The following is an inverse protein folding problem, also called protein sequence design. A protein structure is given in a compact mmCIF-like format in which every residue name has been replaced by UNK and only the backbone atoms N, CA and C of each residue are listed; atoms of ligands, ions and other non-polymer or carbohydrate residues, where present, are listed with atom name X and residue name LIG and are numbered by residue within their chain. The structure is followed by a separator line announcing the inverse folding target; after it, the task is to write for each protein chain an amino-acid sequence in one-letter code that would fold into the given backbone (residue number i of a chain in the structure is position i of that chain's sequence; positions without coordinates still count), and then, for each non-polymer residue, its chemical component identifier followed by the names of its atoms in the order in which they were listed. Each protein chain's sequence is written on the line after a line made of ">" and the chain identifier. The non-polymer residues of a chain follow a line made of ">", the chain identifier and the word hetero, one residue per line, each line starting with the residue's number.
data_IF_784606618575
#
_entry.id   IF_784606618575
#
_cell.length_a   1.000
_cell.length_b   1.000
_cell.length_c   1.000
_cell.angle_alpha   90.00
_cell.angle_beta   90.00
_cell.angle_gamma   90.00
#
_symmetry.space_group_name_H-M   'P 1'
#
loop_
_entity.id
_entity.type
_entity.pdbx_description
1 polymer ?
#
# COMPACT_ATOMS: atom_id res chain seq x y z
N UNK A 1 10.57 -21.44 18.26
CA UNK A 1 11.57 -20.50 17.53
C UNK A 1 10.42 -19.23 18.76
N UNK A 2 11.37 -18.51 19.16
CA UNK A 2 10.51 -17.41 20.34
C UNK A 2 10.62 -15.74 19.64
N UNK A 3 9.56 -16.00 19.29
CA UNK A 3 9.19 -13.96 18.99
C UNK A 3 9.75 -13.01 19.89
N UNK A 4 10.11 -12.15 19.47
CA UNK A 4 10.91 -11.20 19.81
C UNK A 4 10.19 -10.43 20.63
N UNK A 5 8.79 -10.39 20.85
CA UNK A 5 8.22 -9.87 21.81
C UNK A 5 8.97 -8.28 21.97
N UNK A 6 9.04 -7.47 20.98
CA UNK A 6 9.21 -6.19 20.84
C UNK A 6 8.44 -5.15 20.18
N UNK A 7 8.11 -4.22 20.26
CA UNK A 7 7.72 -3.08 20.03
C UNK A 7 8.58 -1.95 18.77
N UNK A 8 7.98 -1.82 17.54
CA UNK A 8 8.57 -1.11 16.93
C UNK A 8 8.25 0.23 16.68
N UNK A 9 8.13 1.41 16.85
CA UNK A 9 8.34 2.32 16.20
C UNK A 9 8.70 3.52 15.70
N UNK A 10 7.63 3.90 14.64
CA UNK A 10 8.83 4.94 13.37
C UNK A 10 7.80 6.00 13.29
N UNK A 11 8.70 7.21 13.58
CA UNK A 11 8.73 8.65 13.20
C UNK A 11 9.12 9.24 12.43
N UNK A 12 8.26 9.86 11.05
CA UNK A 12 9.04 10.55 10.61
C UNK A 12 8.74 11.89 10.53
N UNK A 13 9.30 13.46 10.72
CA UNK A 13 9.22 14.82 10.83
C UNK A 13 9.86 15.51 9.99
N UNK A 14 9.22 16.99 9.67
CA UNK A 14 10.52 17.79 9.01
C UNK A 14 10.05 19.51 9.81
N UNK A 15 11.59 19.47 10.15
CA UNK A 15 11.86 20.99 11.50
C UNK A 15 11.96 21.63 10.48
N UNK A 16 11.44 23.46 10.73
CA UNK A 16 11.49 25.08 10.08
C UNK A 16 13.06 25.13 9.82
N UNK A 17 13.47 25.09 10.79
CA UNK A 17 15.02 25.46 10.94
C UNK A 17 16.20 24.41 11.72
N UNK A 18 17.25 25.15 11.55
CA UNK A 18 18.19 24.03 12.23
C UNK A 18 18.31 24.21 14.09
N UNK A 19 17.60 25.34 14.98
CA UNK A 19 17.37 25.64 16.14
C UNK A 19 16.15 24.68 16.34
N UNK A 20 14.85 24.40 15.54
CA UNK A 20 14.20 23.34 16.09
C UNK A 20 14.73 22.12 15.92
N UNK A 21 15.59 22.04 14.76
CA UNK A 21 16.03 20.06 14.68
C UNK A 21 16.70 19.69 15.23
N UNK A 22 17.75 20.42 16.44
CA UNK A 22 18.95 20.59 17.45
C UNK A 22 17.72 20.15 18.27
N UNK A 23 17.20 20.90 18.80
CA UNK A 23 15.70 20.83 20.22
C UNK A 23 15.11 19.40 20.35
N UNK A 24 14.76 19.18 18.68
CA UNK A 24 14.03 18.18 18.43
C UNK A 24 15.02 16.72 19.04
N UNK A 25 16.07 16.54 18.55
CA UNK A 25 16.75 15.94 18.57
C UNK A 25 17.58 15.54 20.05
N UNK A 26 17.53 16.74 20.96
CA UNK A 26 17.78 17.24 21.77
C UNK A 26 16.41 16.38 22.83
N UNK A 27 15.34 16.54 22.66
CA UNK A 27 13.98 16.24 23.13
C UNK A 27 14.21 14.55 22.90
N UNK A 28 14.35 13.92 21.89
CA UNK A 28 14.46 12.89 21.64
C UNK A 28 15.59 11.97 22.66
N UNK A 29 16.82 12.31 23.02
CA UNK A 29 17.54 11.77 23.59
C UNK A 29 17.00 12.11 25.04
N UNK A 30 16.53 12.55 25.58
CA UNK A 30 15.54 13.01 26.78
C UNK A 30 14.80 12.19 26.48
N UNK A 31 13.70 11.49 26.47
CA UNK A 31 13.09 10.63 26.18
C UNK A 31 13.32 9.31 26.05
N UNK A 32 14.32 8.98 25.39
CA UNK A 32 15.43 7.61 25.43
C UNK A 32 15.74 7.86 26.89
N UNK A 33 16.50 8.51 27.82
CA UNK A 33 17.39 8.47 29.01
C UNK A 33 15.77 8.40 29.82
N UNK A 34 14.49 8.88 29.90
CA UNK A 34 13.80 8.96 30.66
C UNK A 34 13.47 7.42 30.56
N UNK A 35 12.85 7.05 29.51
CA UNK A 35 12.38 5.11 29.27
C UNK A 35 13.74 4.01 29.47
N UNK A 36 15.13 4.55 29.31
CA UNK A 36 16.16 3.20 29.18
C UNK A 36 16.70 3.73 30.14
N UNK A 37 17.86 2.97 30.59
CA UNK A 37 18.99 2.82 30.85
C UNK A 37 20.01 2.96 29.98
N UNK A 38 20.49 4.26 28.87
CA UNK A 38 21.60 4.09 28.04
C UNK A 38 23.17 3.63 28.05
N UNK A 39 23.44 2.70 27.07
CA UNK A 39 24.82 1.87 27.80
C UNK A 39 25.27 2.51 26.86
N UNK A 40 25.25 3.01 25.80
CA UNK A 40 26.64 2.97 24.50
C UNK A 40 25.21 3.58 23.56
N UNK A 41 26.60 4.85 22.67
CA UNK A 41 25.84 5.17 21.49
C UNK A 41 26.85 5.11 19.94
N UNK A 42 26.83 5.60 18.62
CA UNK A 42 27.69 5.52 17.49
C UNK A 42 27.27 6.41 16.71
N UNK A 43 27.36 7.43 16.20
CA UNK A 43 27.79 8.02 14.83
C UNK A 43 27.44 7.25 13.78
N UNK A 44 26.46 7.25 12.59
CA UNK A 44 27.09 6.39 11.38
C UNK A 44 27.30 4.82 11.57
N UNK A 45 28.35 4.76 11.40
CA UNK A 45 29.59 3.83 10.77
C UNK A 45 31.06 3.57 12.02
N UNK A 46 30.52 4.69 12.92
CA UNK A 46 31.71 4.96 14.19
C UNK A 46 31.74 3.76 14.90
N UNK A 47 32.64 3.39 15.45
CA UNK A 47 32.70 2.53 17.09
C UNK A 47 31.90 3.14 17.87
N UNK A 48 31.16 2.19 18.38
CA UNK A 48 30.45 1.87 19.31
C UNK A 48 31.11 2.33 20.74
N UNK A 49 30.99 3.22 21.61
CA UNK A 49 31.05 4.19 22.25
C UNK A 49 30.19 3.78 23.60
N UNK A 50 30.84 4.19 25.06
CA UNK A 50 29.96 4.17 26.29
C UNK A 50 29.19 5.49 26.25
N UNK A 51 28.13 5.56 26.67
CA UNK A 51 27.25 6.75 27.03
C UNK A 51 28.01 8.06 27.48
N UNK A 52 28.18 9.00 26.27
CA UNK A 52 28.24 10.02 27.29
C UNK A 52 27.37 11.28 26.40
N UNK A 53 26.49 11.82 27.48
CA UNK A 53 25.54 12.79 27.28
C UNK A 53 26.40 14.23 26.84
N UNK A 54 27.44 14.80 27.19
CA UNK A 54 28.17 16.17 26.95
C UNK A 54 28.88 15.78 25.77
N UNK A 55 29.22 14.70 25.11
CA UNK A 55 30.00 14.39 23.66
C UNK A 55 28.69 14.30 22.84
N UNK A 56 27.68 13.61 23.25
CA UNK A 56 26.35 13.43 22.12
C UNK A 56 25.81 14.86 22.41
N UNK A 57 25.48 15.47 23.14
CA UNK A 57 25.33 17.30 23.02
C UNK A 57 25.80 18.45 22.41
N UNK A 58 27.03 18.18 22.52
CA UNK A 58 28.21 18.90 21.83
C UNK A 58 28.21 18.48 19.84
N UNK A 59 28.01 17.40 19.54
CA UNK A 59 28.00 16.66 18.21
C UNK A 59 26.63 17.41 17.98
N UNK A 60 25.65 17.14 18.54
CA UNK A 60 24.44 17.93 17.66
C UNK A 60 24.40 19.43 17.83
N UNK A 61 25.20 20.22 18.63
CA UNK A 61 25.10 21.45 18.56
C UNK A 61 26.25 21.73 17.35
N UNK A 62 26.74 20.97 16.69
CA UNK A 62 28.00 20.68 15.51
C UNK A 62 27.11 20.89 14.18
N UNK A 63 26.08 20.48 14.56
CA UNK A 63 25.00 20.02 12.58
C UNK A 63 24.63 21.16 12.33
N UNK A 64 24.62 21.29 11.04
CA UNK A 64 23.92 22.05 9.93
C UNK A 64 22.95 21.88 9.62
N UNK A 65 22.29 22.80 8.36
CA UNK A 65 20.78 22.58 7.82
C UNK A 65 21.23 21.55 6.71
N UNK A 66 22.52 21.09 6.35
CA UNK A 66 22.85 20.11 5.37
C UNK A 66 23.26 19.08 5.83
N UNK A 67 22.81 18.63 6.85
CA UNK A 67 23.76 17.36 7.68
C UNK A 67 23.02 16.29 7.13
N UNK A 68 23.93 15.13 7.01
CA UNK A 68 23.32 13.65 7.00
C UNK A 68 23.81 12.51 8.54
N UNK A 69 23.16 12.40 9.22
CA UNK A 69 23.88 11.97 10.17
C UNK A 69 23.08 11.07 10.62
N UNK A 70 23.53 9.52 10.70
CA UNK A 70 22.69 8.58 11.77
C UNK A 70 23.00 8.65 13.23
N UNK A 71 22.05 8.58 14.27
CA UNK A 71 22.51 8.74 15.99
C UNK A 71 22.28 7.29 16.35
N UNK A 72 22.81 6.67 16.81
CA UNK A 72 22.43 4.97 16.88
C UNK A 72 22.76 4.77 18.58
N UNK A 73 21.66 4.42 19.06
CA UNK A 73 21.39 4.70 20.69
C UNK A 73 21.05 3.28 21.25
N UNK A 74 21.80 2.45 22.35
CA UNK A 74 21.36 1.41 22.96
C UNK A 74 21.34 1.03 24.06
N UNK A 75 20.05 0.81 24.81
CA UNK A 75 19.97 1.06 26.06
C UNK A 75 19.47 -0.78 26.81
N UNK A 76 19.72 -0.64 28.43
CA UNK A 76 18.68 -1.76 28.75
C UNK A 76 16.98 -2.07 28.06
N UNK A 77 16.67 -2.92 27.33
CA UNK A 77 15.22 -3.13 27.01
C UNK A 77 15.23 -2.40 25.67
N UNK A 78 15.94 -1.34 24.83
CA UNK A 78 15.86 -1.13 23.90
C UNK A 78 16.73 -0.44 23.02
N UNK A 79 16.69 -0.23 21.64
CA UNK A 79 17.48 0.34 21.36
C UNK A 79 16.89 1.86 19.74
N UNK A 80 17.69 2.89 19.62
CA UNK A 80 16.78 3.62 18.72
C UNK A 80 18.17 4.45 17.36
N UNK A 81 16.91 4.90 16.94
CA UNK A 81 18.36 5.25 15.77
C UNK A 81 17.15 6.58 15.25
N UNK A 82 17.98 7.60 14.68
CA UNK A 82 17.51 8.85 14.40
C UNK A 82 18.41 9.40 13.32
N UNK A 83 18.00 9.50 12.13
CA UNK A 83 18.74 9.66 11.01
C UNK A 83 17.99 11.42 10.97
N UNK A 84 19.48 11.89 10.78
CA UNK A 84 18.97 13.07 10.37
C UNK A 84 19.52 13.19 8.54
N UNK A 85 18.76 13.78 8.06
CA UNK A 85 18.98 13.82 6.72
C UNK A 85 18.15 15.24 6.50
N UNK A 86 19.21 16.61 5.89
CA UNK A 86 18.67 18.33 5.88
C UNK A 86 17.81 18.50 7.18
N UNK A 87 16.75 18.64 6.92
CA UNK A 87 16.35 19.51 7.86
C UNK A 87 14.92 18.53 8.52
N UNK A 88 15.30 16.94 7.44
CA UNK A 88 14.18 15.85 8.54
C UNK A 88 14.95 14.99 9.45
N UNK A 89 13.86 13.93 10.37
CA UNK A 89 14.33 13.68 11.18
C UNK A 89 13.39 12.46 10.83
N UNK A 90 14.27 11.21 10.88
CA UNK A 90 13.81 9.75 10.77
C UNK A 90 13.54 8.81 11.94
N UNK A 91 12.95 9.25 13.09
CA UNK A 91 12.77 8.19 14.20
C UNK A 91 12.82 6.47 14.05
N UNK A 92 13.59 5.37 14.83
CA UNK A 92 13.09 4.10 14.86
C UNK A 92 13.95 4.11 15.99
N UNK A 93 12.77 3.17 17.29
CA UNK A 93 13.00 3.03 18.37
C UNK A 93 12.29 1.23 18.52
N UNK A 94 13.19 0.26 18.90
CA UNK A 94 12.99 -0.50 18.90
C UNK A 94 13.14 -1.38 20.74
N UNK A 95 11.49 -1.88 21.23
CA UNK A 95 11.74 -1.49 22.86
C UNK A 95 10.95 -3.10 23.39
N UNK A 96 11.64 -4.07 24.34
CA UNK A 96 11.06 -4.97 24.40
C UNK A 96 9.57 -4.25 25.53
N UNK A 97 8.98 -5.50 25.02
CA UNK A 97 7.08 -5.71 25.62
C UNK A 97 6.79 -5.30 26.97
N UNK A 98 7.83 -5.89 27.88
CA UNK A 98 7.52 -5.56 29.43
C UNK A 98 7.67 -3.38 29.58
N UNK A 99 8.81 -3.53 28.77
CA UNK A 99 9.22 -1.83 28.43
C UNK A 99 8.72 -1.01 28.09
N UNK A 100 7.61 -1.03 27.22
CA UNK A 100 6.76 -0.56 26.26
C UNK A 100 5.47 -0.30 26.73
N UNK A 101 5.19 -1.50 27.56
CA UNK A 101 3.79 -1.30 29.04
C UNK A 101 3.91 -0.63 29.66
N UNK A 102 5.08 -0.54 29.92
CA UNK A 102 5.45 0.61 31.55
C UNK A 102 5.44 1.86 31.03
N UNK A 103 5.56 2.05 30.06
CA UNK A 103 5.85 3.75 29.67
C UNK A 103 4.82 3.80 28.37
N UNK A 104 4.00 3.30 28.25
CA UNK A 104 3.39 2.94 27.04
C UNK A 104 2.32 4.56 26.93
N UNK A 105 1.92 5.16 27.64
CA UNK A 105 1.42 6.26 27.69
C UNK A 105 2.06 7.71 27.64
N UNK A 106 3.13 7.02 28.07
CA UNK A 106 4.11 8.42 27.58
C UNK A 106 5.10 8.35 26.39
N UNK A 107 5.11 7.32 25.84
CA UNK A 107 5.70 7.10 24.40
C UNK A 107 4.58 7.68 23.18
N UNK A 108 3.05 7.06 23.77
CA UNK A 108 2.19 7.65 22.76
C UNK A 108 1.90 9.14 22.84
N UNK A 109 1.85 9.62 24.36
CA UNK A 109 2.13 11.00 24.18
C UNK A 109 3.05 12.20 23.40
N UNK A 110 4.18 11.26 23.61
CA UNK A 110 5.71 11.41 22.77
C UNK A 110 5.21 11.33 20.98
N UNK A 111 4.89 10.79 20.45
CA UNK A 111 4.37 10.66 19.40
C UNK A 111 3.37 11.06 19.22
N UNK A 112 2.02 11.33 19.88
CA UNK A 112 1.33 12.70 19.19
C UNK A 112 1.78 13.71 19.46
N UNK A 113 2.49 14.49 20.35
CA UNK A 113 3.10 15.50 20.65
C UNK A 113 4.23 16.09 19.54
N UNK A 114 4.58 15.32 18.64
CA UNK A 114 6.11 15.15 17.31
C UNK A 114 5.01 15.51 16.51
N UNK A 115 3.72 14.55 16.59
CA UNK A 115 3.15 14.73 15.29
C UNK A 115 2.33 15.79 14.73
N UNK A 116 2.07 16.55 15.71
CA UNK A 116 1.00 17.23 15.79
C UNK A 116 1.74 18.96 15.76
N UNK A 117 2.94 18.71 15.96
CA UNK A 117 4.32 19.87 15.64
C UNK A 117 4.68 19.74 14.48
N UNK A 118 5.02 18.63 13.62
CA UNK A 118 5.67 18.68 12.65
C UNK A 118 6.27 17.55 12.07
N UNK A 119 4.93 16.23 12.42
CA UNK A 119 5.42 14.86 11.82
C UNK A 119 4.46 14.97 10.69
N UNK A 120 5.40 14.12 9.49
CA UNK A 120 4.80 13.52 8.24
C UNK A 120 4.31 12.86 8.06
N UNK A 121 4.21 11.34 8.78
CA UNK A 121 4.10 10.09 9.70
C UNK A 121 4.04 9.85 10.65
N UNK A 122 3.69 8.90 11.22
CA UNK A 122 4.55 7.35 12.37
C UNK A 122 3.56 6.47 12.71
N UNK A 123 4.12 5.37 13.02
CA UNK A 123 3.01 4.57 13.68
C UNK A 123 3.84 3.25 14.44
N UNK A 124 2.98 2.80 15.00
CA UNK A 124 3.71 1.59 16.84
C UNK A 124 3.34 0.10 16.10
N UNK A 125 3.73 -0.32 16.49
CA UNK A 125 3.45 -1.81 15.98
C UNK A 125 4.59 -3.08 16.50
N UNK A 126 3.85 -4.42 16.66
CA UNK A 126 4.65 -5.50 16.85
C UNK A 126 6.36 -5.57 15.74
N UNK A 127 7.50 -5.75 16.26
CA UNK A 127 8.33 -5.88 15.48
C UNK A 127 8.19 -7.02 14.84
N UNK A 128 7.89 -8.32 15.50
CA UNK A 128 7.34 -9.36 14.62
C UNK A 128 6.62 -9.29 13.61
N UNK A 129 5.65 -8.53 13.84
CA UNK A 129 4.45 -8.12 12.70
C UNK A 129 5.34 -7.37 11.97
N UNK A 130 5.99 -6.69 12.15
CA UNK A 130 7.16 -5.46 11.05
C UNK A 130 8.10 -6.72 9.91
N UNK A 131 8.42 -7.72 10.39
CA UNK A 131 9.14 -8.84 10.06
C UNK A 131 8.80 -9.38 9.37
N UNK A 132 7.11 -10.06 9.72
CA UNK A 132 6.26 -10.65 8.96
C UNK A 132 5.96 -10.03 7.46
N UNK A 133 5.35 -8.78 8.09
CA UNK A 133 5.20 -8.16 6.45
C UNK A 133 6.32 -7.42 5.34
N UNK A 134 7.60 -7.71 6.08
CA UNK A 134 8.47 -6.67 5.45
C UNK A 134 9.24 -7.01 5.08
N UNK A 135 9.80 -8.57 5.41
CA UNK A 135 10.69 -9.34 5.29
C UNK A 135 10.83 -9.75 3.84
N UNK A 136 11.36 -9.29 2.86
CA UNK A 136 10.83 -10.12 1.43
C UNK A 136 11.92 -11.43 1.22
N UNK A 137 13.40 -11.25 1.37
CA UNK A 137 14.31 -12.36 1.78
C UNK A 137 13.59 -13.57 2.72
N UNK A 138 13.46 -14.38 2.47
CA UNK A 138 13.03 -16.14 2.88
C UNK A 138 14.68 -16.49 3.98
N UNK A 139 15.64 -16.14 3.21
CA UNK A 139 16.60 -16.56 4.45
C UNK A 139 16.72 -15.80 5.90
N UNK A 140 16.20 -14.78 5.47
CA UNK A 140 15.91 -13.74 6.85
C UNK A 140 14.71 -13.47 7.78
N UNK A 141 13.90 -14.65 6.79
CA UNK A 141 12.81 -14.66 7.69
C UNK A 141 13.02 -15.87 8.76
N UNK A 142 13.88 -16.03 9.80
CA UNK A 142 13.98 -16.97 11.00
C UNK A 142 13.06 -16.40 12.21
N UNK A 143 11.83 -16.14 12.17
CA UNK A 143 10.72 -16.31 12.56
C UNK A 143 9.72 -17.18 12.17
N UNK A 144 9.47 -17.67 11.27
CA UNK A 144 8.33 -18.40 10.92
C UNK A 144 8.94 -19.95 10.98
N UNK A 145 7.93 -20.63 10.61
CA UNK A 145 8.45 -22.49 10.40
C UNK A 145 8.59 -23.06 8.78
N UNK A 146 9.24 -23.89 8.49
CA UNK A 146 8.91 -24.19 6.96
C UNK A 146 7.78 -24.17 6.27
N UNK A 147 6.60 -24.83 6.51
CA UNK A 147 5.51 -24.80 6.33
C UNK A 147 4.41 -23.62 6.88
N UNK A 148 4.76 -22.64 7.28
CA UNK A 148 4.45 -21.41 7.25
C UNK A 148 5.02 -20.67 5.92
N UNK A 149 6.52 -20.39 5.66
CA UNK A 149 7.33 -20.31 4.69
C UNK A 149 6.25 -20.56 3.31
N UNK A 150 6.33 -21.68 3.11
CA UNK A 150 5.47 -22.34 2.18
C UNK A 150 3.83 -21.60 1.69
N UNK A 151 3.32 -21.37 2.75
CA UNK A 151 2.29 -20.95 2.60
C UNK A 151 2.12 -19.31 2.11
N UNK A 152 3.30 -19.02 2.09
CA UNK A 152 3.41 -17.14 2.14
C UNK A 152 3.64 -17.01 0.59
N UNK A 153 2.57 -15.99 0.20
CA UNK A 153 3.29 -15.13 -1.43
C UNK A 153 4.60 -14.91 -1.82
N UNK A 154 4.64 -15.90 -2.99
CA UNK A 154 6.01 -15.99 -3.38
C UNK A 154 6.29 -15.27 -4.80
N UNK A 155 7.14 -14.38 -5.69
CA UNK A 155 7.74 -14.52 -6.66
C UNK A 155 8.71 -13.95 -6.75
N UNK A 156 9.26 -13.70 -8.04
CA UNK A 156 11.02 -13.40 -8.61
C UNK A 156 10.85 -11.77 -8.11
N UNK A 157 12.35 -11.86 -7.86
CA UNK A 157 12.58 -10.39 -7.66
C UNK A 157 13.63 -10.31 -9.32
N UNK A 158 14.35 -9.05 -9.19
CA UNK A 158 14.78 -8.61 -10.67
C UNK A 158 16.25 -9.64 -10.69
N UNK A 159 16.51 -10.19 -9.79
CA UNK A 159 17.69 -11.04 -9.77
C UNK A 159 17.52 -12.75 -10.63
N UNK A 160 16.00 -12.44 -10.40
CA UNK A 160 15.74 -13.98 -10.74
C UNK A 160 15.19 -14.57 -9.11
N UNK A 161 15.84 -14.38 -8.38
CA UNK A 161 15.37 -14.97 -6.67
C UNK A 161 14.09 -14.88 -6.42
N UNK A 162 13.96 -16.25 -5.52
CA UNK A 162 12.50 -16.65 -5.00
C UNK A 162 12.61 -15.47 -3.85
N UNK A 163 11.37 -14.66 -3.69
CA UNK A 163 10.94 -13.62 -2.58
C UNK A 163 9.92 -13.85 -2.21
N UNK A 164 9.63 -13.50 -0.96
CA UNK A 164 8.28 -13.17 -0.30
C UNK A 164 7.46 -11.96 -1.11
N UNK A 165 6.16 -12.17 -1.84
CA UNK A 165 5.94 -10.86 -2.51
C UNK A 165 4.86 -10.47 -0.90
N UNK A 166 5.56 -9.13 -0.43
CA UNK A 166 5.18 -8.73 0.65
C UNK A 166 3.89 -7.34 0.53
N UNK A 167 4.02 -7.31 -1.01
CA UNK A 167 2.89 -6.73 -1.27
C UNK A 167 1.16 -6.99 -1.29
N UNK A 168 1.33 -8.32 -1.01
CA UNK A 168 0.04 -9.25 -0.84
C UNK A 168 -0.11 -9.11 0.68
N UNK A 169 1.09 -8.64 1.38
CA UNK A 169 0.29 -9.33 2.89
C UNK A 169 -0.20 -7.51 3.88
N UNK A 170 -0.51 -7.80 4.58
CA UNK A 170 -1.63 -6.85 4.95
C UNK A 170 -1.02 -5.38 5.55
N UNK A 171 0.11 -5.75 6.22
CA UNK A 171 0.59 -4.88 7.01
C UNK A 171 1.92 -4.42 6.09
N UNK A 172 2.19 -4.50 4.38
CA UNK A 172 3.49 -4.04 4.19
C UNK A 172 3.32 -2.60 4.22
N UNK A 173 4.73 -1.65 4.02
CA UNK A 173 4.93 -0.27 4.24
C UNK A 173 5.07 -0.44 2.68
N UNK A 174 4.19 0.40 1.84
CA UNK A 174 4.47 1.26 0.48
C UNK A 174 5.03 2.59 0.89
N UNK A 175 5.78 2.52 0.46
CA UNK A 175 6.29 4.54 0.31
C UNK A 175 6.26 4.95 -1.02
N UNK A 176 5.59 5.92 -1.02
CA UNK A 176 4.85 6.57 -1.94
C UNK A 176 4.67 8.07 -2.01
N UNK A 177 5.54 8.84 -2.60
CA UNK A 177 5.51 10.17 -3.08
C UNK A 177 6.08 10.83 -0.95
N UNK A 178 6.70 10.01 -0.23
CA UNK A 178 7.40 10.14 0.70
C UNK A 178 6.67 9.69 1.58
N UNK A 179 5.35 9.09 1.66
CA UNK A 179 4.37 9.23 2.72
C UNK A 179 4.69 7.27 2.81
N UNK A 180 4.85 6.84 3.87
CA UNK A 180 4.67 5.62 4.66
C UNK A 180 2.91 4.83 4.26
N UNK A 181 2.62 4.37 3.14
CA UNK A 181 1.31 3.41 3.33
C UNK A 181 1.59 2.03 4.21
N UNK A 182 0.76 1.69 5.45
CA UNK A 182 1.38 0.99 6.33
C UNK A 182 -0.08 0.99 6.69
N UNK A 183 -0.62 -0.50 7.38
CA UNK A 183 -1.96 -0.77 7.70
C UNK A 183 -1.40 -1.71 9.15
N UNK A 184 -1.05 -1.38 10.20
CA UNK A 184 -0.40 -1.90 11.65
C UNK A 184 -1.41 -1.27 12.80
N UNK A 185 -0.58 -1.82 13.48
CA UNK A 185 -1.79 -1.05 15.39
C UNK A 185 -2.36 -0.01 15.45
N UNK A 186 -1.19 0.72 15.45
CA UNK A 186 -1.60 2.43 16.14
C UNK A 186 -0.62 3.43 14.65
N UNK A 187 -1.00 4.02 14.27
CA UNK A 187 -1.10 4.69 12.56
C UNK A 187 -1.25 6.66 12.75
N UNK A 188 -0.46 7.20 12.33
CA UNK A 188 -0.77 8.67 12.32
C UNK A 188 -0.62 9.31 10.72
N UNK A 189 -1.30 9.97 10.61
CA UNK A 189 -1.35 10.78 9.56
C UNK A 189 -1.52 12.05 9.46
N UNK A 190 -0.27 12.76 8.55
CA UNK A 190 -0.60 13.77 8.82
C UNK A 190 -1.15 14.53 7.73
N UNK A 191 -1.71 15.73 7.73
CA UNK A 191 -2.35 17.00 6.13
C UNK A 191 -1.68 16.56 5.05
N UNK A 192 -0.19 16.31 4.99
CA UNK A 192 0.59 15.54 3.51
C UNK A 192 -0.81 14.34 2.90
N UNK A 193 -1.14 13.32 3.93
CA UNK A 193 -2.12 12.38 3.17
C UNK A 193 -2.99 13.20 2.29
N UNK A 194 -3.93 14.06 3.19
CA UNK A 194 -5.17 14.34 2.39
C UNK A 194 -4.50 15.30 0.63
N UNK A 195 -3.91 15.08 0.62
CA UNK A 195 -3.18 15.25 -0.74
C UNK A 195 -3.68 14.03 -2.04
N UNK A 196 -3.17 13.04 -1.12
CA UNK A 196 -3.40 11.64 -2.09
C UNK A 196 -5.03 10.91 -1.44
N UNK A 197 -5.19 10.71 -0.52
CA UNK A 197 -6.21 10.28 0.24
C UNK A 197 -7.10 11.21 0.99
N UNK A 198 -8.48 12.00 0.48
CA UNK A 198 -9.34 12.73 0.80
C UNK A 198 -9.46 12.19 2.45
N UNK A 199 -8.98 13.61 3.42
CA UNK A 199 -9.51 13.31 4.41
C UNK A 199 -10.96 12.40 5.51
N UNK A 200 -11.94 13.00 4.59
CA UNK A 200 -12.98 12.07 4.87
C UNK A 200 -12.82 10.68 4.77
N UNK A 201 -12.16 9.75 3.80
CA UNK A 201 -12.16 8.38 3.65
C UNK A 201 -11.47 8.04 5.05
N UNK A 202 -10.41 8.80 5.42
CA UNK A 202 -9.89 8.28 7.12
C UNK A 202 -11.18 8.46 8.18
N UNK A 203 -11.20 9.54 7.97
CA UNK A 203 -13.01 9.61 9.20
C UNK A 203 -14.26 8.79 8.97
N UNK A 204 -14.17 7.95 7.72
CA UNK A 204 -15.31 7.42 7.47
C UNK A 204 -14.88 5.38 7.80
N UNK A 205 -13.70 5.42 7.46
CA UNK A 205 -12.76 3.88 7.73
C UNK A 205 -13.62 3.00 9.17
N UNK A 206 -14.18 2.10 8.17
CA UNK A 206 -14.84 1.01 9.17
C UNK A 206 -14.28 0.11 9.91
N UNK A 207 -14.65 -0.42 11.09
CA UNK A 207 -13.89 -2.29 11.51
C UNK A 207 -12.75 -1.82 11.98
N UNK A 208 -12.47 -0.26 12.65
CA UNK A 208 -11.34 0.16 13.28
C UNK A 208 -11.64 -0.17 14.99
N UNK A 209 -9.69 0.26 16.03
CA UNK A 209 -10.83 0.52 17.11
C UNK A 209 -11.33 1.73 17.60
N UNK A 210 -10.27 2.64 16.96
CA UNK A 210 -10.30 3.83 17.43
C UNK A 210 -10.29 4.93 15.95
N UNK A 211 -10.32 6.28 15.82
CA UNK A 211 -10.48 6.96 15.15
C UNK A 211 -10.09 7.97 15.83
N UNK A 212 -9.06 8.70 16.01
CA UNK A 212 -8.81 10.26 17.23
C UNK A 212 -8.31 11.46 15.85
N UNK A 213 -8.80 12.54 16.20
CA UNK A 213 -8.42 13.69 15.30
C UNK A 213 -7.45 14.45 16.41
N UNK A 214 -6.56 14.64 16.34
CA UNK A 214 -5.51 15.46 17.18
C UNK A 214 -5.70 16.92 16.60
N UNK A 215 -4.40 17.90 16.93
CA UNK A 215 -4.53 19.25 16.96
C UNK A 215 -3.82 19.16 14.97
N UNK A 216 -3.77 20.51 14.65
CA UNK A 216 -2.98 20.62 13.38
C UNK A 216 -3.33 19.60 12.44
N UNK A 217 -4.75 19.14 12.21
CA UNK A 217 -4.97 18.07 11.44
C UNK A 217 -4.87 16.63 11.43
N UNK A 218 -3.60 16.17 12.60
CA UNK A 218 -3.30 15.17 12.38
C UNK A 218 -4.22 13.93 12.88
N UNK A 219 -4.54 12.79 12.55
CA UNK A 219 -5.40 11.35 12.75
C UNK A 219 -4.49 10.34 13.06
N UNK A 220 -4.58 9.92 14.12
CA UNK A 220 -4.05 8.64 14.76
C UNK A 220 -5.31 7.42 14.81
N UNK A 221 -5.16 6.51 14.07
CA UNK A 221 -5.76 5.64 14.26
C UNK A 221 -5.25 4.25 14.56
N UNK A 222 -6.61 3.61 15.55
CA UNK A 222 -5.88 2.78 15.81
C UNK A 222 -6.68 1.09 15.27
N UNK A 223 -6.56 0.03 14.87
CA UNK A 223 -6.96 -0.75 14.12
C UNK A 223 -7.41 -2.08 15.19
N UNK A 224 -7.06 -2.65 16.25
CA UNK A 224 -7.12 -3.41 17.40
C UNK A 224 -6.52 -3.21 18.70
N UNK A 225 -6.86 -3.78 19.92
CA UNK A 225 -6.53 -3.49 20.99
C UNK A 225 -4.90 -4.06 21.86
N UNK A 226 -4.27 -4.61 21.09
CA UNK A 226 -3.55 -5.18 21.32
C UNK A 226 -2.43 -5.38 20.22
N UNK A 227 -0.98 -4.68 20.03
CA UNK A 227 0.06 -4.78 19.19
C UNK A 227 0.57 -6.30 19.32
N UNK A 228 0.55 -7.15 20.08
CA UNK A 228 1.28 -8.30 20.27
C UNK A 228 0.01 -9.92 19.63
N UNK A 229 -1.58 -8.98 19.42
CA UNK A 229 -2.25 -10.28 18.96
C UNK A 229 -2.50 -9.96 17.83
N UNK A 230 -1.28 -9.39 17.03
CA UNK A 230 -1.38 -8.97 15.14
C UNK A 230 -1.86 -10.18 14.44
N UNK A 231 -0.96 -11.74 15.12
CA UNK A 231 -1.35 -12.85 14.11
C UNK A 231 -2.74 -13.88 14.58
N UNK A 232 -3.50 -12.42 15.27
CA UNK A 232 -5.35 -13.43 15.24
C UNK A 232 -5.89 -13.41 13.89
N UNK A 233 -6.38 -13.91 13.38
CA UNK A 233 -6.92 -13.84 12.15
C UNK A 233 -7.95 -12.75 12.26
N UNK A 234 -8.77 -12.53 13.08
CA UNK A 234 -9.47 -11.12 13.30
C UNK A 234 -8.73 -9.39 12.97
N UNK A 235 -7.52 -9.84 13.54
CA UNK A 235 -6.74 -8.40 13.58
C UNK A 235 -5.50 -8.47 11.97
N UNK A 236 -5.56 -9.66 11.71
CA UNK A 236 -5.40 -9.74 10.12
C UNK A 236 -6.25 -9.04 9.68
N UNK A 237 -7.17 -9.76 9.30
CA UNK A 237 -8.71 -8.96 8.72
C UNK A 237 -8.75 -7.49 8.94
N UNK A 238 -8.65 -7.01 9.93
CA UNK A 238 -8.67 -5.74 10.35
C UNK A 238 -7.47 -4.97 9.69
N UNK A 239 -5.91 -5.60 9.59
CA UNK A 239 -5.47 -5.08 8.37
C UNK A 239 -5.69 -4.62 7.38
N UNK A 240 -5.90 -5.84 6.72
CA UNK A 240 -6.21 -6.06 5.61
C UNK A 240 -7.53 -5.21 5.18
N UNK A 241 -8.83 -5.07 5.72
CA UNK A 241 -9.56 -4.56 5.26
C UNK A 241 -9.50 -2.84 5.82
N UNK A 242 -8.42 -2.50 6.50
CA UNK A 242 -8.28 -0.86 6.36
C UNK A 242 -7.49 -0.53 5.54
N UNK A 243 -6.28 -1.39 4.70
CA UNK A 243 -5.68 -1.19 3.43
C UNK A 243 -6.25 -1.22 2.54
N UNK A 244 -7.51 -2.19 2.25
CA UNK A 244 -8.44 -2.34 1.01
C UNK A 244 -9.42 -0.95 1.19
N UNK A 245 -9.69 -0.71 2.39
CA UNK A 245 -10.73 1.02 2.26
C UNK A 245 -10.22 2.34 2.32
N UNK A 246 -8.68 2.10 2.64
CA UNK A 246 -7.50 3.05 1.89
C UNK A 246 -7.20 2.58 0.31
N UNK A 247 -7.36 1.74 -0.19
CA UNK A 247 -6.94 1.92 -1.54
C UNK A 247 -5.33 1.83 -1.55
N UNK A 248 -4.67 1.62 -0.59
CA UNK A 248 -3.47 1.32 -0.54
C UNK A 248 -2.93 0.88 -2.02
N UNK A 249 -3.39 -0.58 -2.23
CA UNK A 249 -2.74 -0.94 -3.36
C UNK A 249 -3.30 -0.49 -4.72
N UNK A 250 -4.12 -0.13 -5.13
CA UNK A 250 -4.87 0.93 -6.14
C UNK A 250 -3.65 1.97 -6.20
N UNK A 251 -2.85 2.85 -4.93
CA UNK A 251 -2.20 3.59 -5.09
C UNK A 251 -0.73 4.09 -6.04
N UNK A 252 -0.29 2.92 -5.07
CA UNK A 252 1.15 2.66 -5.46
C UNK A 252 1.47 0.89 -5.11
N UNK A 253 1.11 0.14 -6.29
CA UNK A 253 0.91 -1.36 -6.38
C UNK A 253 2.24 -0.86 -7.12
N UNK A 254 3.51 -2.01 -6.86
CA UNK A 254 5.08 -1.76 -7.89
C UNK A 254 5.69 -3.26 -7.87
N UNK A 255 4.76 -4.46 -7.92
CA UNK A 255 5.31 -5.16 -8.17
C UNK A 255 5.71 -6.20 -9.37
N UNK A 256 4.90 -5.55 -10.12
CA UNK A 256 4.69 -6.17 -11.51
C UNK A 256 3.44 -7.56 -11.78
N UNK A 257 3.37 -8.17 -11.05
CA UNK A 257 2.33 -9.20 -10.62
C UNK A 257 1.11 -9.12 -10.24
N UNK A 258 0.79 -7.67 -10.74
CA UNK A 258 -0.82 -7.50 -10.67
C UNK A 258 -1.62 -7.43 -9.03
N UNK A 259 -2.43 -6.59 -9.16
CA UNK A 259 -3.53 -6.41 -7.81
C UNK A 259 -4.45 -7.95 -8.20
N UNK A 260 -3.88 -8.27 -7.10
CA UNK A 260 -5.05 -9.51 -7.42
C UNK A 260 -6.52 -9.75 -6.18
N UNK A 261 -6.76 -8.66 -5.92
CA UNK A 261 -7.46 -8.44 -5.32
C UNK A 261 -8.74 -7.36 -5.85
N UNK A 262 -10.04 -7.44 -5.99
CA UNK A 262 -11.23 -6.76 -6.51
C UNK A 262 -10.76 -5.44 -5.45
N UNK A 263 -10.94 -3.91 -6.21
CA UNK A 263 -10.93 -2.47 -4.95
C UNK A 263 -12.15 -2.75 -4.02
N UNK A 264 -12.46 -2.06 -3.46
CA UNK A 264 -13.23 -1.27 -2.55
C UNK A 264 -13.10 0.18 -2.36
N UNK A 265 -11.75 0.71 -3.06
CA UNK A 265 -12.22 2.00 -3.44
C UNK A 265 -11.28 2.03 -4.67
N UNK A 266 -11.53 3.25 -5.78
CA UNK A 266 -10.87 3.60 -7.13
C UNK A 266 -10.38 4.97 -6.99
N UNK A 267 -9.18 5.05 -7.55
CA UNK A 267 -8.90 6.69 -7.66
C UNK A 267 -8.55 6.85 -8.93
N UNK A 268 -9.07 8.36 -9.70
CA UNK A 268 -8.75 9.08 -10.95
C UNK A 268 -8.02 10.46 -10.00
N UNK A 269 -7.12 10.83 -10.81
CA UNK A 269 -6.37 11.79 -10.65
C UNK A 269 -6.22 12.70 -11.85
N UNK A 270 -6.89 13.65 -11.58
CA UNK A 270 -6.94 14.66 -13.02
C UNK A 270 -6.35 15.84 -12.38
N UNK A 271 -4.79 16.75 -12.93
CA UNK A 271 -4.80 17.69 -12.77
C UNK A 271 -4.52 18.12 -11.30
N UNK A 272 -5.18 19.17 -10.53
CA UNK A 272 -5.03 19.23 -9.38
C UNK A 272 -6.07 18.39 -8.38
N UNK A 273 -7.01 17.34 -9.34
CA UNK A 273 -8.01 16.76 -8.50
C UNK A 273 -8.01 15.68 -7.82
N UNK A 274 -8.42 15.33 -7.12
CA UNK A 274 -8.85 13.54 -7.06
C UNK A 274 -9.97 13.05 -6.44
N UNK A 275 -10.20 12.60 -7.91
CA UNK A 275 -11.65 11.74 -7.62
C UNK A 275 -11.65 10.33 -7.31
N UNK A 276 -12.32 9.90 -6.19
CA UNK A 276 -12.30 8.81 -5.41
C UNK A 276 -13.90 8.36 -5.82
N UNK A 277 -14.30 6.53 -6.41
CA UNK A 277 -15.05 5.74 -6.31
C UNK A 277 -15.05 4.66 -5.00
N UNK A 278 -16.05 4.49 -3.97
CA UNK A 278 -15.67 3.90 -3.36
C UNK A 278 -16.88 2.90 -2.97
N UNK A 279 -16.37 1.82 -2.90
CA UNK A 279 -17.82 0.76 -2.97
C UNK A 279 -18.96 0.64 -2.27
N UNK A 280 -19.76 0.42 -2.09
CA UNK A 280 -20.71 -0.36 -0.48
C UNK A 280 -21.87 -0.97 -0.58
N UNK A 281 -21.92 -2.41 0.22
CA UNK A 281 -23.35 -3.18 -0.28
C UNK A 281 -24.27 -2.40 0.61
N UNK A 282 -25.43 -3.16 1.07
CA UNK A 282 -27.15 -2.08 1.36
C UNK A 282 -26.79 -1.83 2.82
N UNK A 283 -25.90 -2.68 3.62
CA UNK A 283 -25.96 -1.81 4.68
C UNK A 283 -24.56 -0.82 4.95
N UNK A 284 -24.34 0.06 4.05
CA UNK A 284 -23.05 0.97 3.81
C UNK A 284 -21.49 0.53 4.32
N UNK A 285 -21.60 -1.12 4.46
CA UNK A 285 -19.93 -1.50 5.06
C UNK A 285 -19.72 -1.19 3.18
N UNK A 286 -18.36 -1.19 3.50
CA UNK A 286 -16.80 -1.49 2.08
C UNK A 286 -17.19 -2.83 1.80
N UNK A 287 -17.36 -2.98 0.35
CA UNK A 287 -17.17 -4.31 -0.45
C UNK A 287 -16.39 -4.41 -1.46
N UNK A 288 -16.26 -5.25 -2.12
CA UNK A 288 -15.47 -5.54 -3.62
C UNK A 288 -16.49 -4.84 -4.75
N UNK A 289 -16.30 -4.56 -5.57
CA UNK A 289 -16.35 -3.76 -6.78
C UNK A 289 -18.05 -4.10 -7.24
N UNK A 290 -17.87 -5.40 -7.25
CA UNK A 290 -18.97 -6.50 -7.85
C UNK A 290 -20.25 -6.68 -7.13
N UNK A 291 -20.16 -6.67 -5.92
CA UNK A 291 -21.23 -6.56 -4.68
C UNK A 291 -21.93 -5.31 -4.06
N UNK A 292 -20.97 -4.18 -4.88
CA UNK A 292 -21.72 -3.18 -4.33
C UNK A 292 -22.60 -2.60 -4.80
N UNK A 293 -23.62 -1.99 -4.23
CA UNK A 293 -25.05 -1.82 -4.49
C UNK A 293 -25.24 -0.08 -4.05
N UNK A 294 -24.33 0.68 -3.28
CA UNK A 294 -24.09 2.06 -3.19
C UNK A 294 -22.58 2.22 -3.57
N UNK A 295 -22.47 3.55 -4.45
CA UNK A 295 -21.04 4.49 -4.63
C UNK A 295 -21.26 5.37 -4.06
N UNK A 296 -20.20 5.75 -3.66
CA UNK A 296 -19.71 6.88 -3.14
C UNK A 296 -18.57 7.50 -3.56
N UNK A 297 -18.83 8.66 -4.42
CA UNK A 297 -17.71 9.81 -5.10
C UNK A 297 -18.09 10.90 -4.79
N UNK A 298 -16.56 10.95 -4.03
CA UNK A 298 -16.02 11.90 -4.28
C UNK A 298 -14.75 12.75 -5.08
N UNK A 299 -15.21 14.42 -5.29
CA UNK A 299 -13.93 15.18 -5.81
C UNK A 299 -13.22 15.77 -4.94
N UNK A 300 -12.15 16.45 -4.46
CA UNK A 300 -11.03 17.22 -4.00
C UNK A 300 -10.42 17.68 -4.70
N UNK A 301 -11.00 18.91 -5.15
CA UNK A 301 -9.62 20.26 -5.68
C UNK A 301 -8.87 20.43 -4.53
N UNK A 302 -7.35 20.38 -4.72
CA UNK A 302 -5.99 20.85 -4.19
C UNK A 302 -5.94 21.73 -4.08
N UNK A 303 -6.26 22.86 -5.06
CA UNK A 303 -6.20 24.25 -5.17
C UNK A 303 -7.35 25.21 -4.31
N UNK A 304 -8.09 25.00 -4.99
CA UNK A 304 -9.58 25.62 -4.04
C UNK A 304 -9.76 24.79 -2.86
N UNK A 305 -9.60 24.14 -2.05
CA UNK A 305 -9.83 23.28 -0.82
C UNK A 305 -11.85 23.05 -1.36
N UNK A 306 -11.81 22.55 -2.54
CA UNK A 306 -13.52 22.57 -2.97
C UNK A 306 -13.70 20.77 -2.93
N UNK A 307 -14.86 20.59 -1.79
CA UNK A 307 -14.47 18.80 -1.62
C UNK A 307 -16.22 19.06 -1.74
N UNK A 308 -16.53 17.99 -2.74
CA UNK A 308 -18.38 17.15 -3.21
C UNK A 308 -18.21 15.62 -3.18
N UNK A 309 -19.12 15.32 -2.20
CA UNK A 309 -19.50 13.81 -2.66
C UNK A 309 -21.37 13.91 -3.13
N UNK A 310 -20.72 12.74 -3.01
CA UNK A 310 -22.62 12.44 -3.84
C UNK A 310 -22.34 10.98 -3.54
N UNK A 311 -23.75 10.07 -3.16
CA UNK A 311 -23.79 8.31 -2.45
C UNK A 311 -24.65 8.46 -3.73
N UNK A 312 -25.07 7.55 -4.59
CA UNK A 312 -25.46 6.71 -5.80
C UNK A 312 -26.13 5.47 -5.44
N UNK A 313 -27.35 5.45 -5.57
CA UNK A 313 -27.70 3.62 -4.91
C UNK A 313 -27.58 3.29 -6.62
N UNK A 314 -27.56 2.13 -6.97
CA UNK A 314 -27.26 1.86 -8.14
C UNK A 314 -26.53 0.41 -8.50
N UNK A 315 -26.28 -0.03 -9.28
CA UNK A 315 -25.65 -0.76 -10.62
C UNK A 315 -24.80 -0.15 -10.81
N UNK A 316 -23.27 -0.65 -11.38
CA UNK A 316 -22.40 -0.14 -11.96
C UNK A 316 -23.17 -0.36 -13.87
N UNK A 317 -22.52 0.70 -14.28
CA UNK A 317 -22.65 0.87 -15.74
C UNK A 317 -21.67 0.21 -16.40
N UNK A 318 -21.72 -0.12 -17.58
CA UNK A 318 -20.42 -0.89 -18.56
C UNK A 318 -19.05 0.36 -18.35
N UNK A 319 -19.21 1.81 -18.32
CA UNK A 319 -18.15 2.28 -18.36
C UNK A 319 -17.25 2.13 -17.03
N UNK A 320 -17.65 1.52 -15.87
CA UNK A 320 -17.03 1.34 -14.78
C UNK A 320 -16.13 0.26 -14.80
N UNK A 321 -16.70 -0.38 -15.68
CA UNK A 321 -15.43 -1.80 -16.10
C UNK A 321 -14.88 -1.75 -17.21
N UNK A 322 -15.42 -1.09 -18.42
CA UNK A 322 -14.42 -0.55 -19.75
C UNK A 322 -14.49 1.10 -19.99
N UNK A 323 -13.66 1.32 -19.11
CA UNK A 323 -13.36 3.34 -19.40
C UNK A 323 -13.16 3.56 -20.73
N UNK A 324 -12.87 2.95 -21.83
CA UNK A 324 -12.44 3.08 -22.75
C UNK A 324 -13.46 2.25 -23.39
N UNK A 325 -14.08 3.87 -24.26
CA UNK A 325 -16.04 3.35 -25.36
C UNK A 325 -15.30 3.72 -26.89
N UNK A 326 -14.43 2.41 -27.43
CA UNK A 326 -15.05 2.81 -28.90
C UNK A 326 -16.22 2.62 -29.49
N UNK A 327 -16.85 3.58 -29.83
CA UNK A 327 -18.14 3.55 -30.38
C UNK A 327 -17.84 3.41 -32.28
N UNK A 328 -17.34 3.56 -32.73
CA UNK A 328 -17.35 3.29 -33.85
C UNK A 328 -16.82 1.97 -34.59
N UNK A 329 -16.02 1.10 -33.70
CA UNK A 329 -15.88 -0.47 -33.79
C UNK A 329 -16.70 -1.40 -32.42
N UNK A 330 -17.07 -0.08 -32.09
CA UNK A 330 -18.75 -1.00 -30.98
C UNK A 330 -17.56 -1.76 -29.89
N UNK A 331 -16.86 -1.43 -29.41
CA UNK A 331 -16.10 -2.00 -28.45
C UNK A 331 -15.82 -1.50 -27.19
N UNK A 332 -16.05 -1.83 -25.94
CA UNK A 332 -15.77 -1.18 -24.42
C UNK A 332 -14.40 -2.01 -24.36
N UNK A 333 -13.68 -1.56 -24.05
CA UNK A 333 -12.18 -1.87 -23.48
C UNK A 333 -11.81 -1.31 -21.98
N UNK A 334 -10.94 -2.11 -21.35
CA UNK A 334 -10.30 -2.05 -20.52
C UNK A 334 -8.49 -2.62 -20.33
N UNK A 335 -7.63 -2.62 -19.46
CA UNK A 335 -6.21 -2.87 -19.56
C UNK A 335 -5.67 -3.54 -18.66
N UNK A 336 -4.63 -4.07 -18.45
CA UNK A 336 -4.17 -4.46 -17.06
C UNK A 336 -2.41 -4.33 -17.86
N UNK A 337 -1.29 -3.76 -17.23
CA UNK A 337 -0.15 -3.59 -17.47
C UNK A 337 0.72 -4.79 -16.83
N UNK A 338 1.02 -5.83 -16.88
CA UNK A 338 1.46 -6.72 -15.93
C UNK A 338 3.12 -7.29 -16.56
N UNK A 339 4.28 -7.91 -15.52
CA UNK A 339 5.08 -8.18 -15.85
C UNK A 339 5.45 -9.75 -15.37
N UNK A 340 4.85 -10.93 -16.26
CA UNK A 340 4.70 -11.48 -15.53
C UNK A 340 5.70 -13.02 -15.52
N UNK A 341 6.79 -12.14 -15.53
CA UNK A 341 8.65 -12.29 -15.61
C UNK A 341 8.86 -12.55 -14.10
N UNK A 342 8.26 -11.53 -13.58
CA UNK A 342 7.96 -11.39 -11.90
C UNK A 342 7.39 -12.30 -11.37
N UNK A 343 6.08 -13.18 -12.03
CA UNK A 343 5.55 -13.76 -11.43
C UNK A 343 6.22 -15.69 -11.53
N UNK A 344 6.02 -16.19 -10.46
CA UNK A 344 6.53 -18.13 -10.53
C UNK A 344 5.97 -18.47 -11.56
N UNK A 345 4.54 -18.18 -11.64
CA UNK A 345 3.08 -18.97 -12.62
C UNK A 345 3.19 -18.35 -14.12
N UNK A 346 4.10 -17.58 -14.23
CA UNK A 346 4.28 -16.80 -15.93
C UNK A 346 3.05 -16.10 -15.70
N UNK A 347 2.40 -15.61 -15.00
CA UNK A 347 0.92 -14.52 -14.66
C UNK A 347 -0.20 -15.21 -14.26
N UNK A 348 -0.36 -16.78 -14.65
CA UNK A 348 -1.17 -17.57 -14.65
C UNK A 348 -2.03 -16.73 -13.99
N UNK A 349 -2.03 -16.49 -12.84
CA UNK A 349 -2.90 -16.36 -11.83
C UNK A 349 -3.50 -14.66 -11.86
N UNK A 350 -2.76 -14.04 -12.16
CA UNK A 350 -3.27 -12.63 -12.45
C UNK A 350 -4.37 -12.50 -13.94
N UNK A 351 -4.01 -13.81 -15.00
CA UNK A 351 -4.68 -13.47 -16.18
C UNK A 351 -6.24 -14.09 -15.92
N UNK A 352 -6.05 -15.24 -14.75
CA UNK A 352 -7.31 -15.61 -14.32
C UNK A 352 -8.20 -14.90 -14.14
N UNK A 353 -7.26 -14.31 -12.73
CA UNK A 353 -8.28 -13.22 -11.86
C UNK A 353 -8.81 -11.94 -12.39
N UNK A 354 -7.80 -11.17 -13.53
CA UNK A 354 -8.57 -10.34 -14.25
C UNK A 354 -9.42 -10.77 -15.68
N UNK A 355 -9.39 -12.30 -16.00
CA UNK A 355 -10.47 -12.23 -16.97
C UNK A 355 -11.85 -12.84 -16.70
N UNK A 356 -11.35 -13.48 -15.45
CA UNK A 356 -12.81 -13.64 -14.56
C UNK A 356 -13.23 -12.25 -14.00
N UNK A 357 -12.58 -11.66 -13.31
CA UNK A 357 -13.27 -9.99 -13.22
C UNK A 357 -14.05 -9.55 -14.20
N UNK A 358 -13.83 -9.71 -15.78
CA UNK A 358 -14.66 -8.95 -16.53
C UNK A 358 -15.37 -9.82 -17.41
N UNK A 359 -15.13 -10.84 -17.32
CA UNK A 359 -16.26 -11.95 -17.70
C UNK A 359 -17.05 -11.69 -17.17
N UNK A 360 -17.32 -12.12 -15.82
CA UNK A 360 -18.21 -12.80 -14.87
C UNK A 360 -19.16 -11.27 -14.95
N UNK A 361 -19.26 -10.06 -14.97
CA UNK A 361 -19.88 -9.25 -14.86
C UNK A 361 -21.38 -9.01 -15.96
N UNK A 362 -22.51 -8.11 -14.62
CA UNK A 362 -23.41 -8.38 -15.38
C UNK A 362 -23.66 -6.87 -15.65
N UNK A 363 -23.44 -6.65 -16.84
CA UNK A 363 -23.59 -5.19 -17.43
C UNK A 363 -25.18 -5.45 -18.18
N UNK A 364 -25.76 -4.63 -17.48
CA UNK A 364 -27.67 -4.02 -17.30
C UNK A 364 -27.47 -2.73 -18.59
N UNK A 365 -26.29 -2.23 -18.93
CA UNK A 365 -26.64 -0.69 -19.54
C UNK A 365 -27.26 -1.78 -21.39
N UNK A 366 -28.29 -1.13 -21.58
CA UNK A 366 -28.82 -1.44 -22.57
C UNK A 366 -28.36 -1.04 -24.07
N UNK A 367 -27.72 0.06 -23.72
CA UNK A 367 -26.90 0.65 -24.83
C UNK A 367 -25.77 -0.31 -25.52
N UNK A 368 -25.17 -0.84 -24.28
CA UNK A 368 -24.06 -1.39 -25.17
C UNK A 368 -24.37 -3.26 -25.04
N UNK A 369 -25.32 -3.45 -25.31
CA UNK A 369 -25.72 -4.74 -25.82
C UNK A 369 -24.88 -5.29 -26.91
N UNK A 370 -24.38 -4.69 -27.99
CA UNK A 370 -23.95 -4.80 -28.93
C UNK A 370 -22.39 -4.62 -29.29
N UNK A 371 -22.16 -4.53 -28.11
CA UNK A 371 -20.56 -3.79 -27.52
C UNK A 371 -19.87 -5.65 -27.43
N UNK A 372 -18.50 -5.49 -28.29
CA UNK A 372 -17.80 -6.22 -27.88
C UNK A 372 -16.38 -5.92 -26.73
N UNK A 373 -17.11 -6.42 -25.24
CA UNK A 373 -15.88 -6.49 -24.07
C UNK A 373 -14.64 -6.72 -24.74
N UNK A 374 -13.53 -6.16 -24.23
CA UNK A 374 -12.07 -6.27 -24.56
C UNK A 374 -11.41 -6.28 -23.04
N UNK A 375 -10.50 -7.27 -22.65
CA UNK A 375 -9.46 -6.95 -21.77
C UNK A 375 -8.28 -6.97 -22.31
N UNK A 376 -7.89 -5.89 -21.96
CA UNK A 376 -6.00 -6.23 -22.67
C UNK A 376 -4.93 -6.12 -22.04
N UNK A 377 -4.28 -7.19 -22.19
CA UNK A 377 -2.86 -7.09 -21.30
C UNK A 377 -1.84 -7.10 -22.05
N UNK A 378 -1.05 -5.89 -21.49
CA UNK A 378 -0.11 -5.49 -21.96
C UNK A 378 1.11 -5.84 -20.89
N UNK A 379 2.62 -6.70 -21.77
CA UNK A 379 3.20 -7.63 -21.16
C UNK A 379 4.74 -6.91 -21.99
N UNK A 380 5.97 -7.52 -21.51
CA UNK A 380 7.24 -7.49 -21.99
C UNK A 380 7.07 -8.25 -23.13
N UNK A 381 7.88 -8.01 -24.49
CA UNK A 381 7.90 -8.57 -25.92
C UNK A 381 7.99 -10.17 -25.78
N UNK A 382 8.92 -10.56 -24.58
CA UNK A 382 9.68 -12.28 -24.10
C UNK A 382 8.52 -12.52 -24.20
N UNK A 383 7.98 -12.06 -23.13
CA UNK A 383 6.40 -12.70 -22.08
C UNK A 383 5.59 -12.85 -23.25
N UNK A 384 4.77 -12.40 -24.17
CA UNK A 384 4.14 -12.81 -25.29
C UNK A 384 4.13 -13.76 -25.69
N UNK A 385 5.19 -14.37 -26.35
CA UNK A 385 5.33 -15.92 -26.37
C UNK A 385 5.12 -16.93 -25.78
N UNK A 386 5.61 -16.38 -24.44
CA UNK A 386 5.82 -17.47 -23.48
C UNK A 386 4.22 -17.10 -22.28
N UNK A 387 3.20 -17.04 -22.73
CA UNK A 387 1.75 -17.07 -21.97
C UNK A 387 1.45 -18.49 -22.07
N UNK A 388 1.30 -18.53 -20.66
CA UNK A 388 0.78 -20.01 -20.73
C UNK A 388 -0.84 -20.24 -21.12
N UNK A 389 -1.32 -20.21 -22.06
CA UNK A 389 -2.72 -20.67 -22.55
C UNK A 389 -2.97 -22.01 -22.13
N UNK A 390 -2.04 -23.21 -22.50
CA UNK A 390 -3.19 -24.62 -21.64
C UNK A 390 -3.18 -24.27 -20.40
N UNK A 391 -2.23 -23.88 -19.59
CA UNK A 391 -2.82 -23.83 -17.92
C UNK A 391 -3.52 -23.28 -17.50
N UNK A 392 -3.74 -21.68 -18.43
CA UNK A 392 -4.88 -20.62 -18.65
C UNK A 392 -6.41 -21.23 -19.07
N UNK A 393 -6.58 -22.60 -19.59
CA UNK A 393 -8.02 -22.87 -20.40
C UNK A 393 -8.15 -23.88 -19.31
N UNK A 394 -7.15 -25.03 -18.90
CA UNK A 394 -7.45 -25.30 -17.54
C UNK A 394 -7.93 -24.95 -15.80
N UNK A 395 -7.79 -23.60 -15.94
CA UNK A 395 -8.15 -22.35 -14.99
C UNK A 395 -9.71 -21.95 -15.24
N UNK A 396 -9.76 -22.14 -16.85
CA UNK A 396 -11.25 -21.90 -17.56
C UNK A 396 -12.18 -22.57 -17.86
N UNK A 397 -12.10 -24.13 -17.74
CA UNK A 397 -12.71 -25.15 -18.00
C UNK A 397 -14.50 -24.90 -17.81
N UNK A 398 -14.91 -23.76 -17.34
CA UNK A 398 -16.21 -23.47 -17.31
C UNK A 398 -16.76 -22.59 -18.35
N UNK A 399 -15.48 -22.14 -19.24
CA UNK A 399 -15.61 -20.94 -20.36
C UNK A 399 -15.33 -21.66 -21.82
N UNK A 400 -15.80 -21.42 -22.34
CA UNK A 400 -15.92 -21.99 -24.00
C UNK A 400 -15.33 -20.84 -24.82
N UNK A 401 -13.90 -20.99 -25.41
CA UNK A 401 -12.54 -20.35 -25.87
C UNK A 401 -12.79 -20.63 -27.22
N UNK A 402 -12.67 -19.53 -28.49
CA UNK A 402 -13.03 -19.81 -29.86
C UNK A 402 -11.76 -18.72 -30.23
N UNK A 403 -12.04 -18.84 -31.55
CA UNK A 403 -11.12 -17.71 -32.36
C UNK A 403 -9.81 -17.10 -31.65
N UNK A 404 -8.67 -18.01 -31.44
CA UNK A 404 -7.87 -17.78 -31.04
C UNK A 404 -6.81 -17.52 -32.30
N UNK A 405 -5.87 -16.32 -32.16
CA UNK A 405 -5.06 -16.18 -33.55
C UNK A 405 -3.74 -15.70 -32.37
N UNK A 406 -2.68 -16.27 -32.92
CA UNK A 406 -1.15 -15.59 -32.29
C UNK A 406 -0.41 -15.08 -33.45
N UNK A 407 0.05 -14.40 -33.33
CA UNK A 407 1.59 -13.29 -33.99
C UNK A 407 2.43 -13.27 -32.81
N UNK A 408 3.14 -12.72 -33.63
CA UNK A 408 4.95 -12.49 -33.15
C UNK A 408 4.30 -11.45 -31.82
N UNK A 409 4.08 -10.75 -31.72
CA UNK A 409 3.23 -9.30 -30.79
C UNK A 409 2.03 -9.24 -30.42
N UNK A 410 1.42 -10.17 -30.31
CA UNK A 410 -0.21 -10.54 -29.75
C UNK A 410 -0.58 -11.52 -30.12
N UNK A 411 -1.35 -12.22 -28.85
CA UNK A 411 -1.85 -13.45 -28.40
C UNK A 411 -3.61 -12.88 -28.67
N UNK A 412 -4.92 -13.22 -29.11
CA UNK A 412 -5.76 -13.27 -28.66
C UNK A 412 -6.94 -14.38 -28.78
N UNK A 413 -8.33 -14.03 -28.14
CA UNK A 413 -8.54 -15.55 -28.17
C UNK A 413 -10.38 -14.68 -27.78
N UNK A 414 -11.64 -15.55 -27.77
CA UNK A 414 -12.98 -15.14 -27.42
C UNK A 414 -13.28 -15.69 -26.36
N UNK A 415 -13.90 -15.48 -25.35
CA UNK A 415 -14.24 -15.96 -24.17
C UNK A 415 -15.60 -15.96 -24.28
N UNK A 416 -16.44 -17.23 -23.83
CA UNK A 416 -18.03 -16.95 -23.50
C UNK A 416 -18.19 -17.91 -22.52
N UNK A 417 -19.33 -17.10 -21.60
CA UNK A 417 -19.25 -18.24 -20.56
C UNK A 417 -21.17 -17.14 -20.22
N UNK A 418 -21.92 -17.99 -20.14
CA UNK A 418 -23.68 -18.45 -20.69
C UNK A 418 -23.95 -17.08 -21.66
N UNK A 419 -23.92 -15.63 -21.50
CA UNK A 419 -24.53 -14.66 -22.22
C UNK A 419 -23.59 -13.59 -22.18
N UNK A 420 -22.25 -14.11 -21.25
CA UNK A 420 -20.78 -12.99 -21.48
C UNK A 420 -20.22 -13.40 -22.49
N UNK A 421 -19.58 -12.49 -23.68
CA UNK A 421 -18.38 -12.61 -23.86
C UNK A 421 -17.86 -11.93 -23.89
N UNK A 422 -16.14 -11.78 -23.76
CA UNK A 422 -14.76 -11.31 -23.84
C UNK A 422 -13.78 -11.69 -24.39
N UNK A 423 -13.32 -10.63 -25.04
CA UNK A 423 -12.23 -10.98 -26.09
C UNK A 423 -10.57 -10.11 -25.07
N UNK A 424 -10.25 -11.49 -24.94
CA UNK A 424 -8.46 -11.21 -24.48
C UNK A 424 -7.92 -11.20 -25.57
N UNK A 425 -6.63 -10.08 -25.41
CA UNK A 425 -5.86 -9.98 -25.82
C UNK A 425 -4.53 -9.22 -25.05
N UNK A 426 -3.36 -9.97 -25.29
CA UNK A 426 -2.07 -10.14 -24.87
C UNK A 426 -1.29 -9.07 -25.96
N UNK A 427 -0.84 -7.74 -25.88
CA UNK A 427 -0.17 -7.55 -26.52
C UNK A 427 1.51 -6.59 -25.94
N UNK A 428 2.29 -6.30 -26.86
CA UNK A 428 3.53 -5.87 -26.30
C UNK A 428 3.44 -4.36 -26.00
N UNK A 429 4.47 -4.28 -24.67
CA UNK A 429 4.20 -2.74 -24.18
C UNK A 429 4.34 -1.27 -25.53
N UNK A 430 5.29 -1.68 -26.21
CA UNK A 430 4.92 -0.95 -27.37
C UNK A 430 3.57 -0.12 -28.10
N UNK A 431 2.78 -1.04 -27.62
CA UNK A 431 1.42 -0.43 -27.84
C UNK A 431 0.73 -0.17 -27.03
N UNK A 432 1.21 0.42 -25.66
CA UNK A 432 0.40 1.47 -24.54
C UNK A 432 0.41 2.57 -25.08
N UNK A 433 1.53 3.09 -25.92
CA UNK A 433 2.00 4.61 -26.62
C UNK A 433 0.47 4.92 -27.05
N UNK A 434 0.21 3.75 -28.09
CA UNK A 434 -1.18 4.01 -28.80
C UNK A 434 -2.28 4.35 -28.42
N UNK A 435 -2.53 3.78 -26.82
CA UNK A 435 -3.66 3.98 -26.59
C UNK A 435 -3.68 5.49 -25.95
N UNK A 436 -2.80 5.91 -24.96
CA UNK A 436 -2.53 7.34 -24.51
C UNK A 436 -2.59 8.12 -25.83
N UNK A 437 -2.26 8.18 -26.79
CA UNK A 437 -2.22 9.11 -27.93
C UNK A 437 -4.05 9.12 -28.44
N UNK A 438 -4.49 7.99 -28.22
CA UNK A 438 -5.91 8.11 -28.57
C UNK A 438 -7.03 9.03 -27.23
N UNK A 439 -6.19 9.36 -26.25
CA UNK A 439 -6.81 10.20 -24.82
C UNK A 439 -6.57 11.82 -25.52
N UNK A 440 -6.08 12.32 -26.50
CA UNK A 440 -5.52 13.22 -27.21
C UNK A 440 -6.13 13.58 -27.56
N UNK A 441 -7.00 13.21 -28.72
CA UNK A 441 -7.74 13.20 -29.93
C UNK A 441 -9.48 13.08 -29.12
N UNK A 442 -9.60 13.20 -28.05
CA UNK A 442 -11.59 13.67 -27.44
C UNK A 442 -10.84 14.77 -26.57
N UNK A 443 -10.35 16.53 -27.25
CA UNK A 443 -10.63 17.49 -26.87
C UNK A 443 -12.36 18.20 -27.92
#
# INVERSE_FOLDING_TARGET
>A
MKKTEKIYTVLQRKTRSLEEMKQDIIDWLSFLRIMTTIENYCFDNEEVQAFNLALITKRIQGCTEKEDLWIKIKGQGGESQLHISELTLHDRTILDKDLFFAYQTMIEDYLDTRMVKNGIYGYIRSLDEYLYNNVEMIEKRTFEMQEEIEKLPKRYNRNKEVIVDCNQLAGYDIFFKGLCLTSCWKMYYSDLFFQIIPKPIFLEVQQVQSITELANNVLKITLFNDPFNWELSVNQKYQRLFRDQMGYDQLAWNNGTGVLRPPYIEYAFVEDVTQTVQYQNHYYQPVEKKDATYFVTRSYDGVHHKYVENRTKGILNAQAYFPWIDEKSRKMMNYRVLNPQMALDGGLSAYEFYIRQFLEINVLDQKYDEFVSVLRFYLPQEAIKEVPLEALWDKLIDVNISNLKQKERSTRFDLQKAKNHLRVVFLDYSYLESVNQTIDISE
#
